data_IF_326665294168
#
_entry.id   IF_326665294168
#
_cell.length_a   1.000
_cell.length_b   1.000
_cell.length_c   1.000
_cell.angle_alpha   90.00
_cell.angle_beta   90.00
_cell.angle_gamma   90.00
#
_symmetry.space_group_name_H-M   'P 1'
#
loop_
_entity.id
_entity.type
_entity.pdbx_description
1 polymer ?
#
# COMPACT_ATOMS: atom_id res chain seq x y z
N UNK A 1 -11.49 -61.17 -44.01
CA UNK A 1 -11.86 -61.10 -42.48
C UNK A 1 -10.91 -60.22 -41.95
N UNK A 2 -11.21 -59.14 -41.77
CA UNK A 2 -11.19 -58.04 -40.33
C UNK A 2 -9.38 -57.84 -40.16
N UNK A 3 -9.23 -56.02 -40.14
CA UNK A 3 -10.15 -55.08 -39.69
C UNK A 3 -8.78 -54.30 -39.35
N UNK A 4 -9.35 -52.71 -39.53
CA UNK A 4 -9.80 -51.48 -38.64
C UNK A 4 -7.49 -51.10 -38.73
N UNK A 5 -7.05 -50.08 -38.45
CA UNK A 5 -7.63 -48.80 -38.55
C UNK A 5 -7.00 -48.01 -37.03
N UNK A 6 -6.01 -47.47 -37.09
CA UNK A 6 -5.89 -46.22 -36.65
C UNK A 6 -5.45 -46.10 -34.91
N UNK A 7 -4.41 -45.60 -34.61
CA UNK A 7 -4.00 -45.06 -33.51
C UNK A 7 -2.86 -44.08 -33.14
N UNK A 8 -2.38 -43.04 -34.09
CA UNK A 8 -2.30 -41.90 -33.43
C UNK A 8 -1.28 -41.82 -32.39
N UNK A 9 0.56 -42.00 -32.89
CA UNK A 9 0.98 -41.52 -31.50
C UNK A 9 1.06 -40.03 -31.41
N UNK A 10 0.42 -40.00 -30.33
CA UNK A 10 0.28 -39.23 -29.32
C UNK A 10 1.73 -38.45 -29.11
N UNK A 11 1.95 -37.08 -29.77
CA UNK A 11 3.01 -36.02 -29.44
C UNK A 11 2.72 -36.05 -28.07
N UNK A 12 3.20 -36.41 -27.35
CA UNK A 12 3.35 -36.43 -25.78
C UNK A 12 3.83 -34.91 -25.61
N UNK A 13 3.16 -33.93 -25.79
CA UNK A 13 3.43 -32.69 -25.07
C UNK A 13 3.86 -32.46 -23.97
N UNK A 14 4.81 -32.27 -23.44
CA UNK A 14 5.49 -32.23 -22.17
C UNK A 14 4.53 -31.47 -21.08
N UNK A 15 3.97 -31.67 -19.61
CA UNK A 15 3.05 -31.23 -19.30
C UNK A 15 3.55 -29.91 -19.38
N UNK A 16 2.79 -28.83 -19.07
CA UNK A 16 3.55 -27.12 -19.19
C UNK A 16 3.42 -26.79 -17.39
N UNK A 17 4.22 -27.83 -17.04
CA UNK A 17 4.64 -27.38 -15.54
C UNK A 17 5.32 -26.18 -15.53
N UNK A 18 5.16 -25.04 -14.13
CA UNK A 18 5.76 -24.37 -13.92
C UNK A 18 5.94 -23.31 -14.48
N UNK A 19 4.86 -22.21 -15.23
CA UNK A 19 5.03 -20.86 -15.28
C UNK A 19 4.19 -19.98 -14.23
N UNK A 20 2.62 -20.98 -13.85
CA UNK A 20 2.32 -20.43 -13.17
C UNK A 20 2.71 -20.55 -11.96
N UNK A 21 3.12 -21.43 -11.66
CA UNK A 21 3.14 -22.01 -10.06
C UNK A 21 4.23 -21.36 -9.38
N UNK A 22 5.08 -20.81 -9.78
CA UNK A 22 6.50 -19.73 -9.23
C UNK A 22 6.21 -18.44 -9.36
N UNK A 23 5.34 -18.06 -10.16
CA UNK A 23 4.09 -16.85 -10.47
C UNK A 23 3.46 -16.03 -9.43
N UNK A 24 2.35 -17.74 -8.57
CA UNK A 24 1.69 -17.38 -8.24
C UNK A 24 1.62 -17.08 -6.60
N UNK A 25 3.05 -17.01 -5.31
CA UNK A 25 3.65 -17.06 -4.72
C UNK A 25 3.69 -15.70 -3.74
N UNK A 26 4.72 -15.24 -5.40
CA UNK A 26 5.10 -13.88 -5.17
C UNK A 26 4.08 -12.81 -5.86
N UNK A 27 3.21 -12.94 -6.60
CA UNK A 27 2.71 -12.54 -7.46
C UNK A 27 1.00 -12.22 -6.07
N UNK A 28 0.94 -13.14 -5.45
CA UNK A 28 -0.05 -12.92 -4.24
C UNK A 28 0.68 -11.92 -2.80
N UNK A 29 2.25 -12.12 -2.80
CA UNK A 29 2.70 -11.77 -2.07
C UNK A 29 2.88 -9.57 -2.37
N UNK A 30 2.97 -9.42 -3.35
CA UNK A 30 2.53 -8.42 -4.41
C UNK A 30 1.49 -7.49 -4.14
N UNK A 31 0.54 -8.49 -4.10
CA UNK A 31 -0.74 -7.95 -4.38
C UNK A 31 -1.23 -7.50 -2.81
N UNK A 32 -0.76 -8.58 -1.58
CA UNK A 32 -1.15 -8.11 -0.48
C UNK A 32 -0.55 -6.54 -0.33
N UNK A 33 1.08 -6.96 -0.38
CA UNK A 33 1.66 -5.70 -0.12
C UNK A 33 0.82 -4.06 -0.92
N UNK A 34 0.29 -4.31 -1.92
CA UNK A 34 -0.66 -3.30 -2.91
C UNK A 34 -1.60 -3.02 -2.24
N UNK A 35 -2.45 -3.77 -1.69
CA UNK A 35 -3.76 -3.99 -0.85
C UNK A 35 -3.13 -3.12 0.69
N UNK A 36 -2.36 -3.39 1.30
CA UNK A 36 -1.76 -2.62 2.62
C UNK A 36 -1.51 -1.30 2.24
N UNK A 37 -0.63 -1.23 1.23
CA UNK A 37 -0.43 0.54 1.02
C UNK A 37 -1.55 1.26 0.28
N UNK A 38 -2.62 0.53 -0.75
CA UNK A 38 -3.89 1.27 -1.02
C UNK A 38 -4.84 1.38 0.29
N UNK A 39 -4.53 0.80 1.47
CA UNK A 39 -5.69 0.84 2.68
C UNK A 39 -4.79 2.24 3.58
N UNK A 40 -3.68 2.35 3.58
CA UNK A 40 -2.82 3.54 3.61
C UNK A 40 -2.61 4.16 3.55
N UNK A 41 -2.94 4.52 2.09
CA UNK A 41 -2.98 5.73 1.38
C UNK A 41 -4.59 6.32 1.08
N UNK A 42 -5.48 5.37 1.64
CA UNK A 42 -6.79 6.12 1.79
C UNK A 42 -7.15 6.67 2.98
N UNK A 43 -5.79 6.26 4.60
CA UNK A 43 -5.70 7.79 5.02
C UNK A 43 -4.60 8.15 5.37
N UNK A 44 -4.19 9.38 4.35
CA UNK A 44 -3.70 10.25 3.95
C UNK A 44 -3.16 11.00 5.49
N UNK A 45 -4.23 10.98 6.50
CA UNK A 45 -3.85 12.16 7.53
C UNK A 45 -2.65 10.99 8.28
N UNK A 46 -2.98 9.41 8.24
CA UNK A 46 -1.95 8.94 9.05
C UNK A 46 -0.48 8.64 8.64
N UNK A 47 -0.53 8.20 7.03
CA UNK A 47 0.56 8.62 5.93
C UNK A 47 1.44 9.64 6.29
N UNK A 48 1.06 10.93 6.59
CA UNK A 48 1.26 12.19 6.51
C UNK A 48 1.98 11.97 7.98
N UNK A 49 1.79 11.83 8.69
CA UNK A 49 2.46 11.63 10.42
C UNK A 49 3.73 10.87 10.61
N UNK A 50 3.53 9.48 9.70
CA UNK A 50 4.84 8.95 9.57
C UNK A 50 6.19 9.58 8.92
N UNK A 51 6.99 10.12 9.50
CA UNK A 51 8.49 9.95 8.82
C UNK A 51 8.87 8.60 8.59
N UNK A 52 9.91 9.13 7.55
CA UNK A 52 11.52 7.77 7.21
C UNK A 52 10.43 6.79 6.83
N UNK A 53 8.95 6.97 6.20
CA UNK A 53 8.37 5.90 6.17
C UNK A 53 9.27 4.51 5.24
N UNK A 54 9.42 3.65 5.01
CA UNK A 54 10.05 2.49 4.90
C UNK A 54 9.47 0.88 4.19
N UNK A 55 8.98 0.14 3.30
CA UNK A 55 9.11 -1.12 3.15
C UNK A 55 10.04 -1.57 2.61
N UNK A 56 10.28 -3.06 3.09
CA UNK A 56 11.27 -3.67 2.43
C UNK A 56 10.41 -5.43 3.12
N UNK A 57 11.18 -6.35 1.93
CA UNK A 57 10.63 -7.70 2.22
C UNK A 57 11.93 -8.55 3.21
N UNK A 58 11.49 -9.17 3.77
CA UNK A 58 12.27 -9.84 4.88
C UNK A 58 13.24 -11.33 4.41
N UNK A 59 13.97 -11.51 5.04
CA UNK A 59 14.93 -13.08 4.69
C UNK A 59 13.99 -14.12 5.22
N UNK A 60 12.37 -14.01 5.85
CA UNK A 60 11.38 -14.68 6.22
C UNK A 60 10.07 -15.19 5.39
N UNK A 61 10.77 -13.77 3.81
CA UNK A 61 9.42 -13.76 2.97
C UNK A 61 8.36 -13.12 3.50
N UNK A 62 8.13 -12.20 5.10
CA UNK A 62 7.53 -11.26 5.43
C UNK A 62 7.65 -10.24 4.72
N UNK A 63 6.57 -9.11 4.59
CA UNK A 63 6.52 -7.39 4.54
C UNK A 63 7.18 -7.03 5.86
N UNK A 64 8.06 -6.23 5.88
CA UNK A 64 8.10 -4.69 6.79
C UNK A 64 8.05 -3.85 6.51
N UNK A 65 7.27 -2.80 7.23
CA UNK A 65 6.90 -1.83 7.14
C UNK A 65 7.09 -0.71 8.28
N UNK A 66 8.21 -0.24 8.04
CA UNK A 66 8.67 1.11 9.35
C UNK A 66 8.71 2.66 8.96
N UNK A 67 8.11 3.25 10.24
CA UNK A 67 7.98 4.57 10.71
C UNK A 67 8.47 4.83 11.61
N UNK A 68 8.88 6.28 11.79
CA UNK A 68 9.41 6.97 12.69
C UNK A 68 8.47 7.92 13.30
N UNK A 69 8.57 8.58 14.32
CA UNK A 69 7.04 8.95 14.85
C UNK A 69 5.68 8.72 14.24
N UNK A 70 4.39 9.51 14.19
CA UNK A 70 3.71 9.37 13.97
C UNK A 70 2.44 8.09 15.06
N UNK A 71 1.62 7.26 13.86
CA UNK A 71 0.71 6.78 14.52
C UNK A 71 1.28 5.63 15.54
N UNK A 72 0.74 4.97 16.56
CA UNK A 72 1.10 3.55 16.73
C UNK A 72 1.14 2.12 15.56
N UNK A 73 2.09 1.23 15.60
CA UNK A 73 1.84 0.38 14.95
C UNK A 73 0.47 -0.33 15.19
N UNK A 74 0.22 -0.29 16.34
CA UNK A 74 -1.26 -0.64 16.48
C UNK A 74 -2.62 0.04 16.00
N UNK A 75 -2.44 1.14 15.98
CA UNK A 75 -3.64 2.18 15.08
C UNK A 75 -3.39 1.62 13.52
N UNK A 76 -2.22 1.63 12.95
CA UNK A 76 -1.92 1.28 11.56
C UNK A 76 -2.44 -0.30 11.35
N UNK A 77 -1.57 -1.32 12.33
CA UNK A 77 -2.75 -2.89 12.46
C UNK A 77 -4.34 -2.73 12.30
N UNK A 78 -4.95 -1.76 13.13
CA UNK A 78 -6.11 -2.06 13.11
C UNK A 78 -7.02 -0.91 11.79
N UNK A 79 -6.10 -0.03 11.42
CA UNK A 79 -6.77 0.33 9.63
C UNK A 79 -6.41 -0.72 9.17
N UNK A 80 -5.43 -1.14 8.81
CA UNK A 80 -5.29 -2.22 7.98
C UNK A 80 -6.34 -3.34 7.61
N UNK A 81 -6.68 -4.27 8.94
CA UNK A 81 -7.64 -4.90 8.83
C UNK A 81 -9.40 -4.16 8.78
N UNK A 82 -8.93 -2.97 9.21
CA UNK A 82 -10.46 -2.72 8.64
C UNK A 82 -10.52 -2.54 7.31
N UNK A 83 -9.56 -1.31 6.57
CA UNK A 83 -9.28 -1.57 4.91
C UNK A 83 -9.65 -2.64 3.95
N UNK A 84 -8.61 -3.28 4.27
CA UNK A 84 -8.33 -4.67 3.98
C UNK A 84 -9.18 -5.77 3.37
N UNK A 85 -10.10 -5.40 2.75
CA UNK A 85 -11.28 -6.31 2.13
C UNK A 85 -11.36 -6.46 0.68
N UNK A 86 -11.95 -7.50 0.65
CA UNK A 86 -12.67 -8.14 -1.07
C UNK A 86 -13.92 -7.63 -1.22
N UNK A 87 -14.27 -6.65 -2.25
CA UNK A 87 -15.91 -6.33 -2.77
C UNK A 87 -16.35 -7.65 -3.30
N UNK A 88 -17.76 -8.17 -2.25
CA UNK A 88 -18.42 -8.91 -2.41
C UNK A 88 -17.98 -10.69 -1.73
N UNK A 89 -17.16 -10.36 -1.16
CA UNK A 89 -16.68 -11.71 -0.11
C UNK A 89 -16.75 -11.37 1.04
N UNK A 90 -17.22 -12.30 1.62
CA UNK A 90 -17.67 -12.41 2.72
C UNK A 90 -16.51 -13.00 4.18
N UNK A 91 -15.66 -11.97 4.60
CA UNK A 91 -14.41 -12.02 5.48
C UNK A 91 -13.63 -11.22 5.40
N UNK A 92 -12.76 -11.17 6.45
CA UNK A 92 -11.85 -10.26 6.75
C UNK A 92 -10.27 -10.76 5.47
N UNK A 93 -9.66 -10.27 4.77
CA UNK A 93 -8.75 -10.30 4.29
C UNK A 93 -7.22 -10.13 5.07
N UNK A 94 -7.69 -9.82 6.14
CA UNK A 94 -6.42 -9.14 7.02
C UNK A 94 -6.51 -9.48 8.71
N UNK A 95 -6.14 -9.92 9.68
CA UNK A 95 -6.07 -10.24 10.72
C UNK A 95 -4.66 -10.18 11.43
N UNK A 96 -5.07 -10.45 12.62
CA UNK A 96 -3.72 -10.28 13.98
C UNK A 96 -3.02 -11.94 13.69
N UNK A 97 -1.45 -11.81 13.21
CA UNK A 97 -0.84 -13.01 13.37
C UNK A 97 0.03 -12.51 14.76
N UNK A 98 -0.12 -11.95 15.55
CA UNK A 98 1.19 -11.89 16.55
C UNK A 98 0.50 -10.83 17.35
N UNK A 99 2.02 -10.38 18.07
CA UNK A 99 1.92 -9.08 19.31
C UNK A 99 1.59 -8.15 18.33
N UNK A 100 0.87 -7.51 18.99
CA UNK A 100 -0.19 -5.97 18.66
C UNK A 100 -0.03 -5.07 19.67
N UNK A 101 1.33 -4.09 19.75
CA UNK A 101 1.74 -3.42 20.86
C UNK A 101 1.96 -1.70 20.21
N UNK A 102 2.01 -0.90 21.03
CA UNK A 102 2.38 1.17 20.58
C UNK A 102 3.85 0.83 19.30
N UNK A 103 4.80 0.02 19.78
CA UNK A 103 5.62 -0.10 18.69
C UNK A 103 5.92 -1.31 17.45
N UNK A 104 5.13 -2.21 17.55
CA UNK A 104 5.07 -3.07 16.86
C UNK A 104 3.92 -3.84 16.22
N UNK A 105 3.45 -4.37 15.47
CA UNK A 105 2.07 -5.20 15.11
C UNK A 105 2.47 -5.95 13.62
N UNK A 106 1.87 -7.59 14.31
CA UNK A 106 2.09 -8.82 13.12
C UNK A 106 0.89 -8.62 12.59
N UNK A 107 0.45 -9.06 11.33
CA UNK A 107 -0.54 -9.19 10.64
C UNK A 107 -0.47 -10.25 10.02
N UNK A 108 -1.28 -11.31 9.62
CA UNK A 108 -1.88 -11.68 7.97
C UNK A 108 -2.49 -11.21 7.32
N UNK A 109 -2.38 -11.28 5.66
CA UNK A 109 -2.61 -10.27 5.11
C UNK A 109 -2.66 -11.46 3.62
N UNK A 110 -3.77 -12.05 3.48
CA UNK A 110 -3.86 -12.64 2.74
C UNK A 110 -3.11 -13.98 2.40
N UNK A 111 -2.62 -14.67 3.76
CA UNK A 111 -1.42 -15.46 4.13
C UNK A 111 0.06 -15.05 3.88
N UNK A 112 -0.09 -13.80 3.43
CA UNK A 112 0.95 -13.31 3.88
C UNK A 112 1.70 -12.68 4.89
N UNK A 113 2.35 -12.80 5.94
CA UNK A 113 3.14 -12.20 7.24
C UNK A 113 3.16 -10.56 6.78
N UNK A 114 3.08 -9.46 7.52
CA UNK A 114 3.38 -8.61 7.95
C UNK A 114 3.96 -7.86 9.07
N UNK A 115 5.07 -7.20 8.71
CA UNK A 115 5.30 -6.71 10.59
C UNK A 115 5.52 -5.36 10.27
N UNK A 116 4.59 -4.51 11.31
CA UNK A 116 4.88 -3.54 11.38
C UNK A 116 6.19 -2.80 12.42
N UNK A 117 6.79 -1.30 12.08
CA UNK A 117 7.48 -1.17 13.63
C UNK A 117 7.57 0.38 13.37
N UNK A 118 6.81 0.48 14.53
CA UNK A 118 6.84 2.29 14.54
C UNK A 118 8.42 2.94 15.80
N UNK A 119 8.71 3.33 15.65
CA UNK A 119 9.78 4.37 15.97
C UNK A 119 9.75 5.40 16.92
N UNK A 120 9.68 5.44 18.35
CA UNK A 120 9.34 6.33 19.03
C UNK A 120 7.94 7.07 18.35
N UNK A 121 6.47 5.84 18.48
CA UNK A 121 5.57 6.74 17.99
C UNK A 121 4.91 7.24 19.07
N UNK A 122 3.97 8.25 18.47
CA UNK A 122 3.45 9.33 19.56
C UNK A 122 1.76 8.98 19.77
N UNK A 123 1.60 8.47 18.67
CA UNK A 123 -0.28 7.83 18.64
C UNK A 123 -0.80 9.17 17.75
N UNK A 124 -2.14 8.85 17.27
CA UNK A 124 -3.16 9.49 16.47
C UNK A 124 -4.19 10.63 17.38
N UNK A 125 -3.81 10.13 18.24
CA UNK A 125 -5.02 10.90 19.61
C UNK A 125 -4.04 12.08 20.01
N UNK A 126 -2.51 11.86 20.45
CA UNK A 126 -1.91 13.00 20.69
C UNK A 126 -1.50 14.07 19.61
N UNK A 127 -0.91 12.97 18.74
CA UNK A 127 -0.80 13.99 16.97
C UNK A 127 -2.17 14.94 17.21
N UNK A 128 -3.18 14.90 16.60
CA UNK A 128 -4.04 15.77 16.52
C UNK A 128 -4.64 16.97 18.24
N UNK A 129 -3.77 16.14 19.26
CA UNK A 129 -4.15 17.05 20.17
C UNK A 129 -3.11 18.40 20.02
N UNK A 130 -2.05 18.26 19.52
CA UNK A 130 -1.12 19.35 18.99
C UNK A 130 -1.31 20.66 18.27
N UNK A 131 -1.66 21.43 18.79
CA UNK A 131 -1.68 22.92 18.06
C UNK A 131 -0.55 23.13 17.35
N UNK A 132 -0.25 22.99 15.98
CA UNK A 132 0.49 23.68 14.64
C UNK A 132 0.98 22.65 14.02
N UNK A 133 1.37 21.64 14.09
CA UNK A 133 1.83 20.41 13.28
C UNK A 133 0.89 20.08 12.49
N UNK A 134 -0.26 20.18 12.46
CA UNK A 134 -1.72 19.15 11.91
C UNK A 134 -1.96 20.62 11.10
N UNK A 135 -2.43 21.96 11.43
CA UNK A 135 -3.19 22.81 10.92
C UNK A 135 -2.78 23.59 9.30
N UNK A 136 -1.81 23.13 9.11
CA UNK A 136 -1.35 23.54 7.70
C UNK A 136 -1.30 22.51 6.28
N UNK A 137 -1.76 21.49 6.90
CA UNK A 137 -2.31 20.43 5.45
C UNK A 137 -3.54 20.49 5.45
N UNK A 138 -4.30 20.67 6.02
CA UNK A 138 -5.94 20.99 6.09
C UNK A 138 -6.53 22.19 5.55
N UNK A 139 -5.58 23.27 5.74
CA UNK A 139 -5.82 24.76 5.70
C UNK A 139 -4.96 24.55 3.81
N UNK A 140 -4.35 23.71 3.53
CA UNK A 140 -4.10 23.71 2.01
C UNK A 140 -5.12 23.21 0.91
N UNK A 141 -6.12 21.87 1.73
CA UNK A 141 -6.66 21.68 0.51
C UNK A 141 -7.99 22.38 0.90
N UNK A 142 -8.46 22.77 2.15
CA UNK A 142 -9.54 23.87 2.15
C UNK A 142 -9.53 25.40 0.88
N UNK A 143 -8.28 25.77 0.96
CA UNK A 143 -8.05 27.08 -0.23
C UNK A 143 -7.88 26.37 -1.93
N UNK A 144 -7.90 25.40 -2.08
CA UNK A 144 -8.15 24.97 -3.02
C UNK A 144 -9.73 25.40 -3.92
N UNK A 145 -10.32 25.02 -3.27
CA UNK A 145 -11.94 24.90 -2.95
C UNK A 145 -12.60 26.37 -3.15
N UNK A 146 -11.96 27.54 -2.73
CA UNK A 146 -12.63 29.03 -2.28
C UNK A 146 -12.59 29.85 -3.05
N UNK A 147 -11.80 29.69 -4.15
CA UNK A 147 -11.39 30.48 -5.09
C UNK A 147 -11.42 30.16 -6.83
N UNK A 148 -12.45 30.22 -7.30
CA UNK A 148 -13.02 30.08 -8.81
C UNK A 148 -14.38 31.01 -9.37
N UNK A 149 -14.64 31.73 -9.49
CA UNK A 149 -16.02 32.46 -9.86
C UNK A 149 -15.28 33.46 -10.41
N UNK A 150 -14.04 33.44 -11.68
CA UNK A 150 -14.05 34.24 -12.85
C UNK A 150 -13.94 33.76 -13.95
N UNK A 151 -14.51 33.71 -15.40
CA UNK A 151 -14.21 33.15 -16.20
C UNK A 151 -13.41 33.83 -17.45
N UNK A 152 -12.85 33.70 -18.63
CA UNK A 152 -11.79 33.35 -19.04
C UNK A 152 -11.01 34.34 -20.10
N UNK A 153 -10.03 34.53 -20.00
CA UNK A 153 -8.70 34.67 -21.00
C UNK A 153 -7.12 34.74 -21.04
N UNK A 154 -6.53 34.18 -21.63
CA UNK A 154 -5.15 34.26 -22.11
C UNK A 154 -4.16 33.32 -21.63
N UNK A 155 -3.45 32.60 -22.64
CA UNK A 155 -2.34 31.94 -22.73
C UNK A 155 -0.84 32.80 -22.54
N UNK A 156 0.21 31.70 -22.14
CA UNK A 156 1.19 32.13 -21.91
C UNK A 156 1.88 32.96 -20.99
N UNK A 157 2.57 32.13 -20.21
CA UNK A 157 4.07 32.13 -19.46
C UNK A 157 4.12 31.09 -18.19
N UNK A 158 4.15 30.39 -18.27
CA UNK A 158 5.03 29.56 -17.52
C UNK A 158 5.47 27.95 -17.81
N UNK A 159 6.37 27.61 -18.67
CA UNK A 159 6.64 27.10 -19.20
C UNK A 159 8.85 27.43 -19.51
N UNK A 160 9.46 28.27 -19.09
CA UNK A 160 10.40 28.60 -19.06
C UNK A 160 11.07 29.28 -18.14
N UNK A 161 10.22 28.84 -16.48
CA UNK A 161 11.14 29.13 -15.22
C UNK A 161 12.23 28.51 -14.64
N UNK A 162 12.14 27.61 -15.34
CA UNK A 162 13.13 26.29 -14.99
C UNK A 162 14.45 26.47 -15.53
N UNK A 163 14.82 27.04 -16.74
CA UNK A 163 15.69 27.40 -17.89
C UNK A 163 16.82 28.53 -17.27
N UNK A 164 16.32 29.59 -16.69
CA UNK A 164 16.79 30.48 -15.94
C UNK A 164 17.62 30.19 -14.73
N UNK A 165 17.21 29.02 -13.98
CA UNK A 165 18.40 29.02 -12.89
C UNK A 165 19.49 28.03 -12.68
N UNK A 166 19.31 27.33 -13.93
CA UNK A 166 20.88 26.28 -14.29
C UNK A 166 22.06 26.83 -15.26
N UNK A 167 21.67 28.81 -15.62
CA UNK A 167 22.66 29.44 -16.26
C UNK A 167 22.79 29.32 -17.25
N UNK A 168 22.57 30.36 -18.11
CA UNK A 168 23.01 30.38 -19.76
C UNK A 168 24.22 31.97 -19.35
#
# INVERSE_FOLDING_TARGET
MTGYRGGRDETQTPPDLDRDDIRTPNARRYEALGRVMAALSGEAEMLEACRDLAWWRGSDHSWHIEWRDGPHASEVAALVIERVREPGLAGPLAGPAGIVSASTASLDVMGVSFVLRAIDPIGMARLRSRPGLWRMSATLDGAAGAVRRVRPRQHSSSRQHWEELLGG
#
